data_IF_941372394369
#
_entry.id   IF_941372394369
#
_cell.length_a   1.000
_cell.length_b   1.000
_cell.length_c   1.000
_cell.angle_alpha   90.00
_cell.angle_beta   90.00
_cell.angle_gamma   90.00
#
_symmetry.space_group_name_H-M   'P 1'
#
loop_
_entity.id
_entity.type
_entity.pdbx_description
1 polymer ?
#
# COMPACT_ATOMS: atom_id res chain seq x y z
N UNK A 1 21.86 -41.35 -16.37
CA UNK A 1 20.55 -41.44 -15.17
C UNK A 1 21.43 -40.19 -14.62
N UNK A 2 20.72 -38.94 -14.30
CA UNK A 2 20.75 -37.70 -13.83
C UNK A 2 19.40 -37.64 -13.43
N UNK A 3 19.40 -37.54 -11.66
CA UNK A 3 18.51 -37.42 -11.51
C UNK A 3 17.80 -36.11 -11.54
N UNK A 4 17.00 -35.21 -11.95
CA UNK A 4 17.00 -33.84 -12.13
C UNK A 4 15.38 -34.45 -11.10
N UNK A 5 16.22 -34.08 -9.55
CA UNK A 5 15.50 -33.62 -8.64
C UNK A 5 15.00 -32.16 -8.72
N UNK A 6 13.40 -32.10 -8.50
CA UNK A 6 12.71 -30.93 -8.58
C UNK A 6 13.30 -30.33 -6.95
N UNK A 7 13.24 -29.00 -8.02
CA UNK A 7 12.66 -28.15 -6.96
C UNK A 7 11.36 -27.44 -7.42
N UNK A 8 10.53 -27.95 -6.75
CA UNK A 8 9.08 -27.04 -7.19
C UNK A 8 9.71 -25.68 -6.05
N UNK A 9 9.76 -24.78 -6.62
CA UNK A 9 9.73 -23.55 -5.83
C UNK A 9 8.08 -22.95 -5.47
N UNK A 10 7.60 -23.79 -4.71
CA UNK A 10 6.78 -23.60 -3.62
C UNK A 10 7.01 -22.04 -2.60
N UNK A 11 7.98 -21.27 -3.06
CA UNK A 11 7.91 -20.31 -2.24
C UNK A 11 6.74 -19.01 -2.34
N UNK A 12 5.84 -19.95 -1.91
CA UNK A 12 4.63 -18.57 -1.85
C UNK A 12 5.17 -17.07 -0.86
N UNK A 13 5.89 -16.68 -2.04
CA UNK A 13 7.17 -15.39 -1.75
C UNK A 13 5.70 -14.36 -1.23
N UNK A 14 6.60 -14.64 0.26
CA UNK A 14 6.08 -13.52 0.90
C UNK A 14 6.34 -11.79 0.52
N UNK A 15 4.92 -11.42 0.44
CA UNK A 15 5.10 -9.53 -0.06
C UNK A 15 4.75 -8.79 0.97
N UNK A 16 5.52 -7.26 0.91
CA UNK A 16 5.30 -6.70 1.38
C UNK A 16 4.52 -5.47 0.48
N UNK A 17 3.81 -4.42 1.21
CA UNK A 17 2.88 -3.41 0.83
C UNK A 17 2.77 -2.09 1.45
N UNK A 18 3.22 -1.41 1.41
CA UNK A 18 3.05 0.24 2.29
C UNK A 18 1.71 0.82 1.82
N UNK A 19 0.90 1.02 2.99
CA UNK A 19 -0.48 1.71 3.05
C UNK A 19 -0.45 2.88 3.54
N UNK A 20 -0.46 4.11 2.96
CA UNK A 20 -0.57 5.75 3.11
C UNK A 20 -1.46 5.92 3.69
N UNK A 21 -1.92 6.35 4.39
CA UNK A 21 -3.35 6.97 5.24
C UNK A 21 -2.76 8.82 6.10
N UNK A 22 -3.75 9.24 5.87
CA UNK A 22 -3.92 10.86 6.85
C UNK A 22 -3.99 10.43 8.49
N UNK A 23 -4.47 9.86 8.94
CA UNK A 23 -4.84 9.34 10.27
C UNK A 23 -4.10 8.98 11.36
N UNK A 24 -2.85 10.14 11.88
CA UNK A 24 -1.67 10.39 12.26
C UNK A 24 -1.61 10.06 14.19
N UNK A 25 -3.18 10.11 14.44
CA UNK A 25 -3.51 10.11 15.15
C UNK A 25 -3.28 8.92 16.22
N UNK A 26 -2.60 8.44 17.93
CA UNK A 26 -1.78 7.19 18.09
C UNK A 26 -3.33 6.18 18.45
N UNK A 27 -4.28 6.94 19.07
CA UNK A 27 -5.90 6.57 18.96
C UNK A 27 -6.44 5.60 17.23
N UNK A 28 -6.20 6.65 16.22
CA UNK A 28 -6.42 5.98 15.06
C UNK A 28 -5.76 5.04 14.61
N UNK A 29 -4.09 5.06 14.88
CA UNK A 29 -3.02 4.41 14.75
C UNK A 29 -3.19 2.70 14.94
N UNK A 30 -3.47 2.75 16.23
CA UNK A 30 -3.92 1.67 16.96
C UNK A 30 -5.30 0.69 16.15
N UNK A 31 -6.07 1.52 15.94
CA UNK A 31 -7.19 0.76 15.11
C UNK A 31 -6.70 0.34 13.74
N UNK A 32 -6.03 0.89 12.81
CA UNK A 32 -5.25 0.67 11.59
C UNK A 32 -4.32 -0.80 11.99
N UNK A 33 -3.80 -0.39 12.85
CA UNK A 33 -2.69 -1.54 13.32
C UNK A 33 -3.46 -2.89 13.79
N UNK A 34 -4.89 -2.70 14.27
CA UNK A 34 -5.54 -4.02 14.61
C UNK A 34 -6.60 -4.35 12.81
N UNK A 35 -6.31 -3.41 12.09
CA UNK A 35 -7.05 -3.80 10.49
C UNK A 35 -5.90 -4.96 9.95
N UNK A 36 -4.77 -3.94 9.91
CA UNK A 36 -3.80 -5.12 9.94
C UNK A 36 -3.61 -6.11 10.01
N UNK A 37 -3.26 -6.11 11.21
CA UNK A 37 -2.62 -7.77 12.26
C UNK A 37 -3.97 -8.78 11.56
N UNK A 38 -5.21 -8.27 11.75
CA UNK A 38 -6.51 -9.00 11.42
C UNK A 38 -6.44 -9.24 9.46
N UNK A 39 -5.63 -8.61 8.72
CA UNK A 39 -5.73 -8.81 7.66
C UNK A 39 -4.18 -9.58 7.30
N UNK A 40 -3.39 -9.06 7.79
CA UNK A 40 -2.20 -10.11 7.68
C UNK A 40 -2.23 -12.02 7.93
N UNK A 41 -3.44 -11.91 9.39
CA UNK A 41 -3.61 -13.12 10.06
C UNK A 41 -3.96 -13.82 8.63
N UNK A 42 -4.94 -13.32 8.19
CA UNK A 42 -5.72 -13.64 6.44
C UNK A 42 -4.93 -13.87 5.77
N UNK A 43 -4.20 -13.19 5.46
CA UNK A 43 -3.38 -13.97 3.99
C UNK A 43 -1.82 -13.63 4.45
N UNK A 44 -1.35 -15.03 5.57
CA UNK A 44 -0.07 -14.95 6.08
C UNK A 44 1.07 -14.82 5.24
N UNK A 45 1.07 -14.48 3.62
CA UNK A 45 1.91 -14.48 2.72
C UNK A 45 2.52 -12.62 2.58
N UNK A 46 1.43 -11.89 3.55
CA UNK A 46 1.36 -10.50 3.01
C UNK A 46 2.09 -10.08 4.58
N UNK A 47 2.67 -8.91 4.57
CA UNK A 47 2.97 -7.63 5.44
C UNK A 47 2.69 -6.25 5.01
N UNK A 48 2.00 -5.68 6.08
CA UNK A 48 1.73 -4.43 5.75
C UNK A 48 2.42 -3.32 6.54
N UNK A 49 2.81 -2.56 5.74
CA UNK A 49 3.73 -1.08 6.88
C UNK A 49 2.85 -0.09 6.45
N UNK A 50 2.58 0.30 7.56
CA UNK A 50 2.21 1.92 7.46
C UNK A 50 2.58 2.84 7.16
N UNK A 51 2.45 4.07 6.32
CA UNK A 51 2.70 5.07 6.22
C UNK A 51 2.32 6.65 6.57
N UNK A 52 1.94 6.46 7.80
CA UNK A 52 1.05 7.96 8.40
C UNK A 52 1.88 9.13 7.63
N UNK A 53 0.78 10.01 7.57
CA UNK A 53 1.42 11.63 6.65
C UNK A 53 -0.20 11.95 7.35
N UNK A 54 1.10 13.88 8.09
CA UNK A 54 -0.30 14.48 8.43
C UNK A 54 -1.19 14.89 7.40
N UNK A 55 -2.03 15.48 7.51
CA UNK A 55 -3.42 15.43 6.55
C UNK A 55 -3.44 16.74 5.90
N UNK A 56 -2.66 17.78 5.58
CA UNK A 56 -2.09 18.77 5.47
C UNK A 56 -1.05 18.93 4.17
N UNK A 57 0.42 17.87 4.83
CA UNK A 57 0.77 17.64 3.80
C UNK A 57 0.53 16.33 2.78
N UNK A 58 -0.39 15.65 3.02
CA UNK A 58 -0.74 14.39 2.09
C UNK A 58 -1.42 14.45 0.95
N UNK A 59 -1.80 15.71 0.58
CA UNK A 59 -2.04 15.49 -1.08
C UNK A 59 -0.88 15.94 -1.97
N UNK A 60 -0.32 16.76 -1.13
CA UNK A 60 0.83 17.48 -1.38
C UNK A 60 2.29 15.92 -1.67
N UNK A 61 2.02 14.97 -0.82
CA UNK A 61 3.09 13.77 -0.67
C UNK A 61 2.33 12.85 -1.73
N UNK A 62 1.52 12.34 -2.33
CA UNK A 62 0.57 12.17 -3.06
C UNK A 62 0.32 12.21 -4.35
N UNK A 63 0.52 13.54 -4.86
CA UNK A 63 0.82 14.09 -6.18
C UNK A 63 2.86 13.91 -6.23
N UNK A 64 3.70 14.35 -5.72
CA UNK A 64 4.86 13.82 -5.79
C UNK A 64 5.28 13.07 -6.00
N UNK A 65 4.88 11.32 -5.46
CA UNK A 65 4.81 10.30 -5.04
C UNK A 65 3.94 10.07 -6.52
N UNK A 66 3.22 10.36 -7.03
CA UNK A 66 2.80 9.86 -8.08
C UNK A 66 3.51 10.05 -9.21
N UNK A 67 3.95 12.00 -9.56
CA UNK A 67 4.74 12.19 -10.59
C UNK A 67 6.12 11.28 -10.55
N UNK A 68 6.87 11.16 -9.61
CA UNK A 68 7.84 10.27 -9.56
C UNK A 68 8.03 8.58 -10.00
N UNK A 69 6.78 8.39 -9.50
CA UNK A 69 6.39 6.79 -10.35
C UNK A 69 6.42 6.00 -8.75
N UNK A 70 6.45 6.42 -7.61
CA UNK A 70 6.97 6.33 -6.23
C UNK A 70 5.72 6.08 -4.80
N UNK A 71 4.64 5.87 -5.60
CA UNK A 71 3.28 5.92 -5.27
C UNK A 71 3.39 4.20 -3.88
N UNK A 72 3.23 4.46 -2.91
CA UNK A 72 2.91 3.55 -2.58
C UNK A 72 1.57 2.48 -3.08
N UNK A 73 1.97 1.13 -2.42
CA UNK A 73 0.88 0.69 -3.26
C UNK A 73 -0.46 0.49 -2.99
N UNK A 74 -0.66 0.89 -1.83
CA UNK A 74 -2.51 1.27 -0.94
C UNK A 74 -2.29 2.66 -0.67
N UNK A 75 -2.94 3.65 -1.13
CA UNK A 75 -3.32 5.01 -0.67
C UNK A 75 -4.39 5.09 -0.12
N UNK A 76 -4.58 6.13 0.91
CA UNK A 76 -5.96 6.61 1.28
C UNK A 76 -6.54 7.50 0.11
N UNK A 77 -7.65 7.91 -0.73
CA UNK A 77 -8.17 8.95 -0.86
C UNK A 77 -9.59 9.25 -0.65
N UNK A 78 -9.84 10.81 -0.62
CA UNK A 78 -11.36 10.97 -0.74
C UNK A 78 -11.81 11.02 -1.60
N UNK A 79 -12.92 10.93 -1.65
CA UNK A 79 -14.57 10.66 -2.61
C UNK A 79 -14.33 11.73 -3.59
N UNK A 80 -14.18 12.86 -3.02
CA UNK A 80 -13.96 14.02 -4.12
C UNK A 80 -12.20 14.03 -5.32
N UNK A 81 -11.20 13.65 -4.20
CA UNK A 81 -10.13 13.52 -4.93
C UNK A 81 -9.80 12.21 -5.92
N UNK A 82 -10.75 10.92 -5.85
CA UNK A 82 -10.78 10.17 -6.35
C UNK A 82 -11.36 10.03 -8.03
N UNK A 83 -12.59 11.40 -7.93
CA UNK A 83 -12.40 11.72 -9.04
C UNK A 83 -11.88 12.65 -10.54
N UNK A 84 -11.18 13.27 -9.55
CA UNK A 84 -10.41 14.40 -10.09
C UNK A 84 -8.79 13.51 -10.61
N UNK A 85 -8.24 12.79 -9.85
CA UNK A 85 -7.30 11.29 -10.44
C UNK A 85 -7.37 10.26 -11.38
N UNK A 86 -8.85 10.00 -11.16
CA UNK A 86 -9.40 9.16 -12.52
C UNK A 86 -9.32 10.44 -13.70
N UNK A 87 -9.76 11.66 -13.86
CA UNK A 87 -9.04 12.83 -15.10
C UNK A 87 -7.91 12.52 -15.40
N UNK A 88 -7.48 12.59 -14.27
CA UNK A 88 -5.72 12.99 -14.26
C UNK A 88 -4.95 11.91 -14.74
N UNK A 89 -5.51 10.65 -14.38
CA UNK A 89 -4.45 9.38 -14.75
C UNK A 89 -4.98 8.89 -16.58
N UNK A 90 -5.79 9.66 -17.12
CA UNK A 90 -6.01 9.17 -18.59
C UNK A 90 -5.31 10.60 -19.48
N UNK A 91 -4.69 11.31 -18.92
CA UNK A 91 -3.91 12.52 -19.53
C UNK A 91 -2.59 12.16 -19.25
N UNK A 92 -1.53 10.83 -19.52
CA UNK A 92 -0.58 10.78 -19.67
C UNK A 92 0.10 11.90 -20.98
N UNK A 93 1.45 12.14 -21.28
CA UNK A 93 1.50 12.92 -22.39
C UNK A 93 1.25 12.36 -23.92
#
# INVERSE_FOLDING_TARGET
MRLLTGCEDDKTSAVTIEFMHSSVEQERQAVITKLIEKFEKENPTITVKQVPVEEDAYNTKVITLARTGALPEVIEISHDYAKVMDKRAVAGP
#
